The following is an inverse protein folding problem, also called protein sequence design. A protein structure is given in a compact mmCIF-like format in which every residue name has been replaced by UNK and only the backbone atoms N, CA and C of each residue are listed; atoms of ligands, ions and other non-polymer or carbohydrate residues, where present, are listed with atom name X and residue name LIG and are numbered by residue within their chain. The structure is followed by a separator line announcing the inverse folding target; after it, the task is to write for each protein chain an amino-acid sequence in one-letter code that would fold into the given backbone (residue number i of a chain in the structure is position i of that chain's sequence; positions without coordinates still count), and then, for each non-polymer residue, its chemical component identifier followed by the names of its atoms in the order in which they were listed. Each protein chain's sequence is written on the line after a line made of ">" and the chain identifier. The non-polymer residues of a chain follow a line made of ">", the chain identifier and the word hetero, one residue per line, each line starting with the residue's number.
data_IF_262322268314
#
_entry.id   IF_262322268314
#
_cell.length_a   1.000
_cell.length_b   1.000
_cell.length_c   1.000
_cell.angle_alpha   90.00
_cell.angle_beta   90.00
_cell.angle_gamma   90.00
#
_symmetry.space_group_name_H-M   'P 1'
#
loop_
_entity.id
_entity.type
_entity.pdbx_description
1 polymer ?
#
# COMPACT_ATOMS: atom_id res chain seq x y z
N UNK A 1 -12.46 36.36 4.03
CA UNK A 1 -11.73 35.48 3.15
C UNK A 1 -11.39 34.67 4.07
N UNK A 2 -10.57 34.62 5.06
CA UNK A 2 -9.73 33.14 5.77
C UNK A 2 -10.79 32.20 6.35
N UNK A 3 -12.12 32.58 7.05
CA UNK A 3 -13.06 31.69 7.09
C UNK A 3 -13.33 30.79 5.75
N UNK A 4 -13.68 31.15 4.98
CA UNK A 4 -14.32 30.95 3.40
C UNK A 4 -13.17 30.33 3.20
N UNK A 5 -11.83 30.15 2.94
CA UNK A 5 -10.33 29.64 2.66
C UNK A 5 -10.62 28.32 3.77
N UNK A 6 -10.63 28.60 4.96
CA UNK A 6 -10.78 27.49 6.18
C UNK A 6 -11.92 26.45 5.66
N UNK A 7 -13.03 26.74 5.58
CA UNK A 7 -13.96 25.82 5.72
C UNK A 7 -13.53 25.10 3.80
N UNK A 8 -13.49 25.79 2.55
CA UNK A 8 -13.01 24.94 1.56
C UNK A 8 -11.54 23.94 1.98
N UNK A 9 -10.88 24.18 2.92
CA UNK A 9 -9.84 23.39 3.02
C UNK A 9 -10.10 21.75 3.44
N UNK A 10 -11.16 22.17 4.78
CA UNK A 10 -12.30 21.46 5.55
C UNK A 10 -12.59 20.41 4.94
N UNK A 11 -13.40 20.78 4.08
CA UNK A 11 -14.51 20.15 3.15
C UNK A 11 -13.63 19.07 1.97
N UNK A 12 -12.43 19.86 1.32
CA UNK A 12 -11.43 19.10 0.74
C UNK A 12 -10.88 17.84 1.56
N UNK A 13 -10.26 18.10 2.40
CA UNK A 13 -9.74 17.58 3.26
C UNK A 13 -10.74 16.33 3.60
N UNK A 14 -12.10 16.54 3.91
CA UNK A 14 -13.01 15.56 3.98
C UNK A 14 -13.14 14.51 2.90
N UNK A 15 -13.62 15.28 1.75
CA UNK A 15 -14.05 15.00 0.60
C UNK A 15 -12.76 13.60 0.18
N UNK A 16 -10.88 14.06 0.12
CA UNK A 16 -10.20 13.33 0.52
C UNK A 16 -10.39 11.94 1.07
N UNK A 17 -10.53 12.13 2.37
CA UNK A 17 -10.53 11.13 2.96
C UNK A 17 -11.68 10.00 2.58
N UNK A 18 -13.20 10.76 2.40
CA UNK A 18 -13.92 9.64 1.89
C UNK A 18 -13.95 9.15 0.63
N UNK A 19 -13.06 9.67 -0.34
CA UNK A 19 -12.53 9.00 -1.61
C UNK A 19 -12.04 7.62 -1.28
N UNK A 20 -10.73 8.23 -0.69
CA UNK A 20 -9.68 7.09 -0.06
C UNK A 20 -10.32 5.81 0.51
N UNK A 21 -11.61 6.16 1.80
CA UNK A 21 -12.15 4.89 1.59
C UNK A 21 -12.93 4.25 1.06
N UNK A 22 -14.16 4.87 0.05
CA UNK A 22 -14.29 4.25 -0.50
C UNK A 22 -13.67 3.37 -1.73
N UNK A 23 -12.59 4.03 -2.10
CA UNK A 23 -11.61 3.29 -2.76
C UNK A 23 -10.94 2.27 -2.63
N UNK A 24 -10.70 2.19 -1.28
CA UNK A 24 -10.36 0.85 -0.42
C UNK A 24 -11.33 -0.16 -0.33
N UNK A 25 -12.42 0.17 0.46
CA UNK A 25 -13.10 -1.13 0.82
C UNK A 25 -13.83 -0.94 -0.74
N UNK A 26 -14.33 -0.55 -2.21
CA UNK A 26 -14.11 -1.29 -3.29
C UNK A 26 -13.40 -2.16 -3.74
N UNK A 27 -12.18 -1.87 -3.77
CA UNK A 27 -10.98 -2.61 -3.73
C UNK A 27 -10.74 -3.63 -3.32
N UNK A 28 -11.12 -3.93 -1.96
CA UNK A 28 -11.12 -5.05 -1.11
C UNK A 28 -12.44 -5.92 -1.63
N UNK A 29 -13.25 -5.32 -2.20
CA UNK A 29 -14.87 -5.73 -2.27
C UNK A 29 -14.60 -6.69 -3.68
N UNK A 30 -13.27 -5.69 -4.77
CA UNK A 30 -13.54 -6.89 -5.90
C UNK A 30 -12.06 -7.70 -5.67
N UNK A 31 -11.70 -7.73 -4.67
CA UNK A 31 -10.72 -8.74 -4.24
C UNK A 31 -10.88 -10.03 -3.59
N UNK A 32 -12.26 -10.03 -3.08
CA UNK A 32 -13.01 -11.26 -2.27
C UNK A 32 -14.41 -11.52 -3.49
N UNK A 33 -14.87 -10.92 -4.20
CA UNK A 33 -15.55 -10.97 -5.26
C UNK A 33 -15.45 -12.23 -5.48
N UNK A 34 -16.71 -13.04 -5.37
CA UNK A 34 -16.61 -14.59 -6.14
C UNK A 34 -17.13 -14.45 -7.59
N UNK A 35 -17.91 -13.55 -8.09
CA UNK A 35 -18.22 -13.92 -9.34
C UNK A 35 -17.40 -12.64 -10.23
N UNK A 36 -16.84 -12.65 -11.31
CA UNK A 36 -16.23 -11.51 -12.34
C UNK A 36 -17.06 -10.85 -12.76
N UNK A 37 -18.05 -10.87 -13.07
CA UNK A 37 -19.10 -10.09 -12.78
C UNK A 37 -18.98 -8.23 -11.86
N UNK A 38 -19.65 -9.22 -11.00
CA UNK A 38 -19.27 -8.53 -9.66
C UNK A 38 -17.95 -7.49 -9.13
N UNK A 39 -17.25 -8.45 -9.28
CA UNK A 39 -15.52 -7.78 -9.43
C UNK A 39 -14.97 -7.10 -10.19
N UNK A 40 -15.55 -6.63 -11.99
CA UNK A 40 -15.66 -5.82 -12.77
C UNK A 40 -16.29 -4.54 -11.84
N UNK A 41 -17.34 -4.45 -11.90
CA UNK A 41 -18.49 -3.35 -10.69
C UNK A 41 -17.34 -3.10 -9.92
N UNK A 42 -16.87 -3.78 -8.90
CA UNK A 42 -16.01 -2.96 -7.72
C UNK A 42 -14.81 -2.51 -8.24
N UNK A 43 -14.06 -2.75 -9.28
CA UNK A 43 -13.00 -2.56 -10.09
C UNK A 43 -13.12 -1.13 -10.29
N UNK A 44 -14.70 -0.83 -11.11
CA UNK A 44 -14.90 -0.12 -11.63
C UNK A 44 -15.16 1.11 -10.63
N UNK A 45 -16.06 1.05 -9.52
CA UNK A 45 -15.94 2.22 -8.87
C UNK A 45 -14.92 2.14 -8.06
N UNK A 46 -13.87 1.08 -7.50
CA UNK A 46 -12.35 1.85 -6.79
C UNK A 46 -11.90 2.75 -8.20
N UNK A 47 -11.77 2.50 -9.59
CA UNK A 47 -11.60 3.78 -10.51
C UNK A 47 -12.07 4.90 -10.30
N UNK A 48 -13.67 5.23 -10.26
CA UNK A 48 -14.01 6.01 -10.20
C UNK A 48 -13.24 7.07 -8.73
N UNK A 49 -13.44 6.25 -7.63
CA UNK A 49 -12.98 6.88 -6.36
C UNK A 49 -11.48 7.26 -6.38
N UNK A 50 -10.66 6.56 -7.41
CA UNK A 50 -8.99 7.03 -7.40
C UNK A 50 -8.92 8.07 -8.63
N UNK A 51 -10.32 8.60 -9.48
CA UNK A 51 -10.01 9.70 -10.24
C UNK A 51 -10.68 10.65 -9.27
N UNK A 52 -11.56 10.55 -8.43
CA UNK A 52 -12.40 11.67 -8.20
C UNK A 52 -10.98 12.25 -6.91
N UNK A 53 -10.15 11.12 -6.10
CA UNK A 53 -8.75 11.49 -5.35
C UNK A 53 -7.95 12.51 -6.06
N UNK A 54 -7.51 11.89 -7.16
CA UNK A 54 -6.86 12.67 -8.29
C UNK A 54 -6.95 14.33 -8.44
N UNK A 55 -8.38 14.33 -8.58
CA UNK A 55 -9.05 16.20 -8.37
C UNK A 55 -9.09 16.54 -7.12
N UNK A 56 -8.53 16.17 -6.19
CA UNK A 56 -8.80 17.16 -4.97
C UNK A 56 -7.31 17.11 -4.37
N UNK A 57 -6.17 16.08 -4.57
CA UNK A 57 -5.05 16.04 -4.04
C UNK A 57 -4.51 16.90 -5.12
N UNK A 58 -3.56 17.65 -4.17
CA UNK A 58 -2.73 19.18 -5.05
C UNK A 58 -1.65 18.12 -6.16
N UNK A 59 -1.26 18.34 -7.34
CA UNK A 59 -0.78 17.69 -8.46
C UNK A 59 0.70 17.45 -7.79
N UNK A 60 1.15 17.87 -7.02
CA UNK A 60 2.64 17.67 -6.15
C UNK A 60 2.93 16.84 -4.75
N UNK A 61 1.53 16.72 -4.68
CA UNK A 61 1.42 16.43 -2.92
C UNK A 61 1.64 14.40 -3.02
N UNK A 62 2.12 14.19 -1.96
CA UNK A 62 2.41 12.38 -1.95
C UNK A 62 1.14 11.66 -2.85
N UNK A 63 0.24 12.22 -1.86
CA UNK A 63 -1.36 11.22 -2.10
C UNK A 63 -1.49 11.38 -3.38
N UNK A 64 -1.38 12.69 -4.35
CA UNK A 64 -1.42 12.84 -5.75
C UNK A 64 -0.66 11.85 -6.54
N UNK A 65 0.74 11.75 -5.67
CA UNK A 65 1.90 10.58 -6.95
C UNK A 65 1.48 9.17 -6.44
N UNK A 66 1.08 8.96 -5.57
CA UNK A 66 0.74 7.37 -4.81
C UNK A 66 -0.64 7.04 -5.25
N UNK A 67 -2.01 7.80 -5.82
CA UNK A 67 -2.88 7.73 -6.25
C UNK A 67 -2.48 7.21 -8.11
N UNK A 68 -1.79 8.25 -8.69
CA UNK A 68 -1.29 7.73 -10.32
C UNK A 68 -0.48 7.18 -9.90
N UNK A 69 0.40 6.84 -9.81
CA UNK A 69 1.18 5.57 -9.43
C UNK A 69 0.24 4.49 -9.28
N UNK A 70 -0.46 3.87 -8.58
CA UNK A 70 -1.50 2.84 -8.33
C UNK A 70 -2.48 3.05 -9.56
N UNK A 71 -2.75 4.45 -10.44
CA UNK A 71 -4.11 4.17 -11.66
C UNK A 71 -2.55 3.87 -12.70
N UNK A 72 -1.43 4.06 -12.43
CA UNK A 72 -0.74 3.30 -13.26
C UNK A 72 -0.34 1.91 -13.64
N UNK A 73 -0.38 1.29 -12.33
CA UNK A 73 0.10 0.20 -12.15
C UNK A 73 -1.13 -0.87 -12.15
N UNK A 74 -2.54 -0.23 -11.96
CA UNK A 74 -3.09 -0.89 -12.55
C UNK A 74 -3.51 -1.64 -14.03
N UNK A 75 -3.23 -0.62 -14.52
CA UNK A 75 -3.31 -0.45 -16.05
C UNK A 75 -1.96 -0.60 -17.12
N UNK A 76 -1.09 -1.87 -15.76
CA UNK A 76 0.08 -2.51 -16.55
C UNK A 76 0.96 -1.23 -17.12
N UNK A 77 1.10 0.04 -16.85
CA UNK A 77 2.50 0.87 -16.92
C UNK A 77 3.46 1.31 -15.79
N UNK A 78 4.05 -0.09 -15.63
CA UNK A 78 4.88 -0.30 -14.30
C UNK A 78 6.11 0.86 -13.70
N UNK A 79 6.36 0.95 -15.47
CA UNK A 79 8.01 2.08 -15.61
C UNK A 79 7.51 3.26 -15.48
N UNK A 80 6.29 3.41 -16.18
CA UNK A 80 6.00 5.21 -15.49
C UNK A 80 5.56 5.27 -13.52
N UNK A 81 4.48 4.07 -13.43
CA UNK A 81 5.03 4.77 -11.90
C UNK A 81 6.05 4.32 -11.28
N UNK A 82 7.00 3.44 -11.18
CA UNK A 82 7.74 3.23 -11.22
C UNK A 82 8.97 4.95 -10.77
N UNK A 83 9.28 5.42 -12.45
CA UNK A 83 9.54 6.43 -12.25
C UNK A 83 8.88 7.87 -11.48
N UNK A 84 7.64 7.83 -11.90
CA UNK A 84 6.90 8.97 -10.80
C UNK A 84 7.42 8.86 -9.36
N UNK A 85 7.77 7.30 -8.52
CA UNK A 85 7.51 7.28 -7.55
C UNK A 85 8.84 7.52 -6.95
N UNK A 86 10.41 6.96 -8.05
CA UNK A 86 11.61 7.43 -7.64
C UNK A 86 11.77 8.65 -7.41
N UNK A 87 10.91 9.61 -8.34
CA UNK A 87 10.94 10.89 -8.90
C UNK A 87 10.87 11.69 -6.99
N UNK A 88 9.37 11.56 -6.43
CA UNK A 88 9.08 11.74 -5.39
C UNK A 88 9.95 11.07 -4.33
N UNK A 89 10.23 9.93 -4.62
CA UNK A 89 11.17 9.50 -3.01
C UNK A 89 12.42 9.68 -3.05
N UNK A 90 13.41 10.44 -3.84
CA UNK A 90 14.55 11.48 -3.92
C UNK A 90 14.43 12.65 -3.33
N UNK A 91 12.99 13.10 -3.25
CA UNK A 91 12.78 14.55 -2.54
C UNK A 91 13.19 14.61 -0.73
N UNK A 92 14.33 15.69 -0.55
CA UNK A 92 15.12 15.79 0.41
C UNK A 92 14.44 16.06 2.08
N UNK A 93 13.24 16.04 2.25
CA UNK A 93 12.00 15.86 3.34
C UNK A 93 11.48 15.15 3.84
N UNK A 94 11.56 13.63 3.06
CA UNK A 94 10.27 12.96 3.31
C UNK A 94 10.46 12.09 4.44
N UNK A 95 9.89 12.14 5.34
CA UNK A 95 9.43 11.46 6.83
C UNK A 95 9.49 9.94 6.48
N UNK A 96 9.73 9.20 7.67
CA UNK A 96 9.76 7.48 7.13
C UNK A 96 8.24 6.99 6.98
N UNK A 97 7.48 7.57 7.36
CA UNK A 97 5.94 6.89 7.02
C UNK A 97 5.36 7.42 5.37
N UNK A 98 6.27 8.19 5.33
CA UNK A 98 6.13 9.03 3.37
C UNK A 98 7.21 7.74 2.74
N UNK A 99 8.29 7.54 3.12
CA UNK A 99 9.43 6.67 2.63
C UNK A 99 8.11 5.27 2.37
N UNK A 100 8.09 5.28 3.57
CA UNK A 100 7.28 3.57 3.92
C UNK A 100 6.12 3.40 3.10
N UNK A 101 5.02 4.22 2.67
CA UNK A 101 4.11 4.33 1.86
C UNK A 101 4.65 4.00 0.14
N UNK A 102 5.82 5.13 -0.13
CA UNK A 102 6.47 4.84 -1.60
C UNK A 102 7.02 3.63 -2.14
N UNK A 103 7.71 3.29 -0.81
CA UNK A 103 8.88 2.07 -0.74
C UNK A 103 7.79 1.10 -0.93
N UNK A 104 6.79 0.94 -0.64
CA UNK A 104 5.61 -0.56 -0.39
C UNK A 104 4.76 -0.47 -2.28
N UNK A 105 4.47 1.10 -2.24
CA UNK A 105 3.78 1.16 -3.99
C UNK A 105 5.10 0.61 -5.08
N UNK A 106 6.32 1.24 -4.69
CA UNK A 106 7.54 0.98 -5.89
C UNK A 106 7.30 -1.10 -5.56
N UNK A 107 7.20 -1.71 -4.24
CA UNK A 107 7.74 -2.86 -4.34
C UNK A 107 6.64 -3.25 -5.20
N UNK A 108 5.18 -3.14 -5.32
CA UNK A 108 3.84 -3.77 -6.01
C UNK A 108 4.05 -3.19 -7.56
N UNK A 109 4.86 -2.23 -7.81
CA UNK A 109 5.35 -1.95 -9.13
C UNK A 109 6.48 -3.00 -9.80
N UNK A 110 7.31 -3.02 -9.28
CA UNK A 110 8.52 -4.61 -9.37
C UNK A 110 7.94 -5.78 -9.24
N UNK A 111 6.88 -5.79 -8.38
CA UNK A 111 6.24 -7.31 -8.37
C UNK A 111 5.27 -7.44 -9.73
N UNK A 112 4.95 -6.44 -10.32
CA UNK A 112 4.14 -6.91 -11.31
C UNK A 112 4.48 -6.76 -12.72
N UNK A 113 5.90 -5.86 -12.16
CA UNK A 113 7.34 -6.56 -13.74
C UNK A 113 7.62 -7.51 -13.52
N UNK A 114 7.84 -8.31 -12.63
CA UNK A 114 8.31 -9.40 -12.48
C UNK A 114 10.02 -9.38 -12.35
N UNK A 115 9.78 -8.27 -11.62
CA UNK A 115 11.45 -7.85 -10.92
C UNK A 115 11.62 -8.55 -9.33
N UNK A 116 11.91 -9.59 -9.08
CA UNK A 116 11.91 -10.41 -7.81
C UNK A 116 12.69 -8.88 -6.58
N UNK A 117 13.80 -9.37 -6.94
CA UNK A 117 15.06 -8.15 -6.57
C UNK A 117 14.50 -6.73 -6.02
N UNK A 118 13.84 -6.27 -7.36
CA UNK A 118 13.42 -5.11 -6.76
C UNK A 118 12.07 -5.10 -5.86
N UNK A 119 11.27 -5.46 -6.01
CA UNK A 119 10.07 -6.52 -5.27
C UNK A 119 10.88 -6.36 -3.61
N UNK A 120 11.65 -7.27 -3.47
CA UNK A 120 12.46 -7.81 -1.86
C UNK A 120 13.48 -6.49 -1.82
N UNK A 121 13.59 -5.67 -2.64
CA UNK A 121 14.73 -4.21 -1.47
C UNK A 121 13.81 -3.02 -1.47
N UNK A 122 12.91 -3.38 -1.83
CA UNK A 122 11.55 -2.12 -1.40
C UNK A 122 10.91 -2.54 -0.83
N UNK A 123 10.37 -4.00 -0.67
CA UNK A 123 9.45 -4.00 0.55
C UNK A 123 10.18 -4.13 1.87
N UNK A 124 11.82 -4.44 1.79
CA UNK A 124 12.79 -4.35 2.81
C UNK A 124 12.90 -2.81 3.37
N UNK A 125 13.05 -1.64 2.40
CA UNK A 125 13.06 -0.66 2.51
C UNK A 125 12.02 0.14 3.49
N UNK A 126 10.84 -0.46 2.92
CA UNK A 126 9.14 -0.08 3.53
C UNK A 126 9.17 -0.26 5.12
N UNK A 127 9.27 -1.70 5.35
CA UNK A 127 9.43 -2.45 6.46
C UNK A 127 10.06 -1.56 7.36
N UNK A 128 11.75 -1.29 6.89
CA UNK A 128 12.12 -0.84 8.05
C UNK A 128 11.84 0.88 8.13
N UNK A 129 11.32 1.44 7.01
CA UNK A 129 10.89 3.21 7.52
C UNK A 129 9.32 2.78 8.49
N UNK A 130 8.54 1.97 8.14
CA UNK A 130 7.19 1.43 9.17
C UNK A 130 7.91 1.18 10.59
N UNK A 131 8.95 0.31 10.48
CA UNK A 131 9.65 0.10 12.29
C UNK A 131 10.15 1.82 12.58
N UNK A 132 10.72 3.09 11.72
CA UNK A 132 11.02 3.51 12.19
C UNK A 132 9.97 5.10 12.63
N UNK A 133 9.33 4.72 11.80
CA UNK A 133 7.83 5.58 12.48
C UNK A 133 6.51 5.23 13.08
N UNK A 134 7.41 4.45 13.87
CA UNK A 134 6.37 3.42 14.81
C UNK A 134 5.02 3.11 14.50
N UNK A 135 4.50 2.98 12.80
CA UNK A 135 3.69 2.62 12.46
C UNK A 135 3.78 0.92 12.52
N UNK A 136 2.22 0.00 13.07
CA UNK A 136 2.22 -1.28 13.38
C UNK A 136 1.22 -1.78 12.30
N UNK A 137 1.34 -1.59 11.25
CA UNK A 137 0.74 -2.23 10.17
C UNK A 137 1.43 -2.93 8.75
N UNK A 138 2.02 -3.82 9.46
CA UNK A 138 3.46 -4.66 8.89
C UNK A 138 2.78 -5.36 7.68
N UNK A 139 2.09 -4.76 6.63
CA UNK A 139 2.33 -5.88 5.59
C UNK A 139 3.25 -5.86 4.63
N UNK A 140 4.22 -5.06 4.44
CA UNK A 140 5.62 -4.83 4.07
C UNK A 140 6.30 -6.08 4.61
N UNK A 141 6.25 -6.48 6.08
CA UNK A 141 7.38 -7.31 6.31
C UNK A 141 6.49 -8.86 6.24
N UNK A 142 5.21 -8.92 6.27
CA UNK A 142 4.36 -10.15 5.94
C UNK A 142 4.58 -10.89 4.82
N UNK A 143 4.62 -9.65 3.58
CA UNK A 143 5.01 -9.74 1.74
C UNK A 143 6.68 -9.79 2.20
N UNK A 144 7.45 -9.88 2.69
CA UNK A 144 9.05 -10.39 2.81
C UNK A 144 8.83 -11.03 3.32
N UNK A 145 8.38 -11.66 4.11
CA UNK A 145 8.20 -12.93 5.12
C UNK A 145 8.34 -13.89 3.69
N UNK A 146 6.93 -14.06 3.59
CA UNK A 146 6.90 -14.76 2.11
C UNK A 146 7.73 -14.67 0.94
N UNK A 147 8.37 -13.66 0.52
CA UNK A 147 9.64 -14.20 -0.28
C UNK A 147 10.59 -14.67 0.29
N UNK A 148 11.38 -14.26 1.62
CA UNK A 148 11.97 -15.24 1.80
C UNK A 148 12.01 -16.31 2.26
N UNK A 149 10.73 -16.81 2.84
CA UNK A 149 10.60 -18.10 2.33
C UNK A 149 10.87 -18.64 1.26
N UNK A 150 10.05 -18.32 -0.23
CA UNK A 150 10.39 -18.51 -1.07
C UNK A 150 11.64 -19.18 -1.69
N UNK A 151 12.93 -18.20 -1.13
CA UNK A 151 14.49 -18.45 -1.18
C UNK A 151 14.48 -19.51 -0.59
N UNK A 152 13.84 -19.78 0.54
CA UNK A 152 14.48 -21.16 1.54
C UNK A 152 15.36 -21.10 2.76
N UNK A 153 15.10 -19.48 2.77
CA UNK A 153 15.54 -18.80 4.61
C UNK A 153 13.85 -18.89 5.35
N UNK A 154 13.68 -20.03 5.84
CA UNK A 154 12.68 -20.24 6.37
C UNK A 154 12.91 -19.83 7.90
N UNK A 155 14.40 -19.55 8.59
CA UNK A 155 14.39 -19.00 10.02
C UNK A 155 14.00 -17.46 9.78
N UNK A 156 14.21 -16.93 8.85
CA UNK A 156 13.95 -15.46 8.78
C UNK A 156 12.38 -15.36 8.26
N UNK A 157 11.60 -15.95 7.45
CA UNK A 157 10.87 -15.73 7.30
C UNK A 157 9.79 -15.91 8.41
N UNK A 158 10.18 -16.81 9.32
CA UNK A 158 9.42 -17.34 10.65
C UNK A 158 9.77 -15.94 11.32
N UNK A 159 11.02 -15.50 11.55
CA UNK A 159 10.82 -14.42 12.32
C UNK A 159 10.23 -13.11 12.12
N UNK A 160 9.83 -12.66 10.46
CA UNK A 160 9.11 -11.96 10.33
C UNK A 160 8.17 -11.86 10.34
N UNK A 161 7.28 -13.26 10.35
CA UNK A 161 5.82 -13.25 10.46
C UNK A 161 5.31 -13.17 11.90
N UNK A 162 6.37 -13.95 12.69
CA UNK A 162 6.08 -13.66 14.35
C UNK A 162 5.99 -11.93 14.36
N UNK A 163 7.01 -11.40 14.46
CA UNK A 163 7.06 -10.36 14.57
C UNK A 163 5.42 -9.14 14.11
N UNK A 164 4.59 -10.12 12.28
CA UNK A 164 3.98 -8.89 11.83
C UNK A 164 2.64 -9.26 12.78
N UNK A 165 2.77 -10.48 12.77
CA UNK A 165 1.52 -11.16 14.06
C UNK A 165 1.22 -10.82 15.33
N UNK A 166 2.44 -10.32 16.18
CA UNK A 166 2.28 -9.96 17.38
C UNK A 166 2.34 -8.27 17.32
N UNK A 167 2.80 -7.76 16.41
CA UNK A 167 1.83 -5.74 16.38
C UNK A 167 0.20 -6.22 15.04
N UNK A 168 -0.05 -7.10 14.38
CA UNK A 168 -1.67 -7.29 14.29
C UNK A 168 -2.03 -7.41 14.76
N UNK A 169 -1.47 -7.89 16.09
CA UNK A 169 -2.41 -8.16 17.57
C UNK A 169 -2.64 -7.31 18.27
N UNK A 170 -1.31 -6.99 18.84
CA UNK A 170 -1.87 -5.96 19.53
C UNK A 170 -2.08 -4.37 18.89
N UNK A 171 -2.17 -4.06 17.41
CA UNK A 171 -3.06 -3.11 16.94
C UNK A 171 -4.50 -3.74 16.84
N UNK A 172 -5.00 -4.61 17.25
CA UNK A 172 -6.39 -5.34 17.12
C UNK A 172 -6.54 -5.55 15.33
N UNK A 173 -5.98 -5.49 14.69
CA UNK A 173 -5.67 -5.51 13.20
C UNK A 173 -6.53 -6.51 12.36
N UNK A 174 -7.77 -6.71 12.77
CA UNK A 174 -8.48 -8.37 12.64
C UNK A 174 -8.31 -9.17 11.11
N UNK A 175 -7.81 -8.27 9.98
CA UNK A 175 -8.12 -8.26 8.93
C UNK A 175 -6.50 -8.91 8.55
N UNK A 176 -5.34 -8.03 8.64
CA UNK A 176 -4.05 -8.41 8.93
C UNK A 176 -3.85 -9.99 9.83
N UNK A 177 -4.32 -9.87 11.13
CA UNK A 177 -3.89 -11.20 12.16
C UNK A 177 -4.70 -12.69 11.12
N UNK A 178 -6.07 -12.56 10.36
CA UNK A 178 -6.36 -13.34 9.22
C UNK A 178 -5.62 -13.70 8.61
N UNK A 179 -4.73 -12.73 7.65
CA UNK A 179 -4.13 -12.85 6.01
C UNK A 179 -2.73 -13.50 7.02
N UNK A 180 -2.03 -13.17 8.11
CA UNK A 180 -0.89 -13.72 8.52
C UNK A 180 -1.20 -15.25 9.15
N UNK A 181 -2.44 -15.44 9.52
CA UNK A 181 -2.74 -17.04 10.10
C UNK A 181 -3.06 -18.21 9.17
N UNK A 182 -3.41 -17.78 7.49
CA UNK A 182 -3.21 -18.17 6.65
C UNK A 182 -1.85 -18.58 6.06
N UNK A 183 -0.71 -17.66 6.09
CA UNK A 183 0.50 -18.08 5.83
C UNK A 183 1.55 -19.03 7.13
N UNK A 184 1.14 -18.30 8.22
CA UNK A 184 1.74 -19.03 9.18
C UNK A 184 2.13 -20.94 9.30
N UNK A 185 0.79 -21.21 8.76
CA UNK A 185 1.06 -22.93 9.32
C UNK A 185 2.10 -23.43 8.15
N UNK A 186 2.09 -22.49 6.91
CA UNK A 186 3.05 -22.72 5.74
C UNK A 186 4.01 -23.08 5.98
N UNK A 187 4.78 -21.73 7.04
CA UNK A 187 6.44 -21.87 7.63
C UNK A 187 6.77 -22.41 8.65
N UNK A 188 5.53 -22.88 9.38
CA UNK A 188 5.72 -23.69 10.75
C UNK A 188 5.85 -24.92 10.68
N UNK A 189 6.22 -25.62 9.10
CA UNK A 189 6.17 -26.31 8.98
C UNK A 189 7.49 -27.40 8.59
#
# INVERSE_FOLDING_TARGET
>A
PLRRQRQMCIRDSLYGYYYHLYRTIYGLMGDYAVTEKVKKEYYRMTDLYRDSLLQVNASDSLGHVLVMADKCIVHAQYDEAIRMLMEYYNKPSLDDHSKAMLTYTLSEGYRLKGDKQGQKHYLALSAIADLKSAVKEYVSLRKLASLVYDEGDIDRAYNYLKCSLEDATLCNARLRTLEISQVFPIIDQ
#
